data_IF_527898325144
#
_entry.id   IF_527898325144
#
_cell.length_a   1.000
_cell.length_b   1.000
_cell.length_c   1.000
_cell.angle_alpha   90.00
_cell.angle_beta   90.00
_cell.angle_gamma   90.00
#
_symmetry.space_group_name_H-M   'P 1'
#
loop_
_entity.id
_entity.type
_entity.pdbx_description
1 polymer ?
#
# COMPACT_ATOMS: atom_id res chain seq x y z
N UNK A 1 7.01 -15.35 -18.88
CA UNK A 1 5.66 -14.94 -18.88
C UNK A 1 5.90 -13.46 -18.90
N UNK A 2 5.41 -13.19 -20.37
CA UNK A 2 5.19 -11.82 -20.67
C UNK A 2 4.62 -11.12 -19.76
N UNK A 3 5.21 -9.69 -19.45
CA UNK A 3 4.64 -8.58 -18.77
C UNK A 3 3.47 -8.06 -18.73
N UNK A 4 2.95 -8.20 -20.42
CA UNK A 4 1.87 -7.81 -21.12
C UNK A 4 1.00 -8.65 -20.56
N UNK A 5 0.81 -9.98 -20.56
CA UNK A 5 0.26 -11.25 -20.02
C UNK A 5 0.01 -11.04 -18.38
N UNK A 6 1.01 -11.03 -17.67
CA UNK A 6 0.99 -10.47 -16.07
C UNK A 6 0.04 -9.05 -16.11
N UNK A 7 -0.39 -8.31 -16.43
CA UNK A 7 -0.54 -6.64 -16.49
C UNK A 7 -2.25 -7.08 -16.73
N UNK A 8 -2.33 -8.07 -18.22
CA UNK A 8 -3.73 -8.45 -18.54
C UNK A 8 -4.27 -9.37 -16.97
N UNK A 9 -3.74 -10.25 -17.04
CA UNK A 9 -4.17 -10.61 -15.53
C UNK A 9 -4.81 -10.19 -14.13
N UNK A 10 -4.20 -9.31 -13.62
CA UNK A 10 -4.27 -8.65 -12.62
C UNK A 10 -5.19 -7.54 -12.96
N UNK A 11 -5.12 -7.20 -14.45
CA UNK A 11 -7.05 -5.88 -14.35
C UNK A 11 -7.80 -6.88 -14.54
N UNK A 12 -7.53 -8.17 -15.32
CA UNK A 12 -8.92 -9.03 -15.66
C UNK A 12 -9.48 -9.53 -13.58
N UNK A 13 -8.34 -10.00 -12.90
CA UNK A 13 -8.60 -10.49 -11.60
C UNK A 13 -9.26 -9.31 -10.86
N UNK A 14 -8.75 -8.12 -11.33
CA UNK A 14 -9.29 -6.74 -10.42
C UNK A 14 -10.28 -6.27 -10.80
N UNK A 15 -10.79 -6.27 -11.84
CA UNK A 15 -12.16 -6.33 -12.46
C UNK A 15 -13.47 -7.46 -11.91
N UNK A 16 -12.82 -8.57 -12.07
CA UNK A 16 -13.72 -9.73 -11.72
C UNK A 16 -14.07 -9.40 -9.96
N UNK A 17 -12.74 -9.20 -9.07
CA UNK A 17 -13.11 -8.99 -7.53
C UNK A 17 -14.03 -7.77 -7.56
N UNK A 18 -13.62 -6.53 -8.05
CA UNK A 18 -14.95 -5.66 -8.46
C UNK A 18 -16.12 -5.89 -8.40
N UNK A 19 -16.48 -6.68 -9.76
CA UNK A 19 -17.78 -7.13 -9.90
C UNK A 19 -18.54 -7.71 -8.74
N UNK A 20 -17.74 -9.03 -8.33
CA UNK A 20 -18.26 -9.84 -7.02
C UNK A 20 -18.93 -8.98 -6.09
N UNK A 21 -17.58 -8.35 -6.13
CA UNK A 21 -17.86 -7.31 -4.32
C UNK A 21 -19.50 -6.21 -4.55
N UNK A 22 -19.37 -6.23 -5.87
CA UNK A 22 -20.70 -4.90 -6.33
C UNK A 22 -21.99 -6.14 -6.33
N UNK A 23 -21.67 -7.21 -6.92
CA UNK A 23 -22.97 -8.32 -7.02
C UNK A 23 -22.87 -8.41 -5.11
N UNK A 24 -22.43 -8.74 -4.30
CA UNK A 24 -22.09 -8.96 -3.11
C UNK A 24 -22.94 -8.28 -1.72
N UNK A 25 -22.68 -7.29 -2.73
CA UNK A 25 -23.23 -5.66 -2.16
C UNK A 25 -24.86 -5.36 -2.29
N UNK A 26 -25.21 -5.99 -3.42
CA UNK A 26 -26.66 -5.84 -3.65
C UNK A 26 -27.53 -7.25 -2.56
N UNK A 27 -27.18 -7.76 -1.76
CA UNK A 27 -27.22 -8.68 -1.22
C UNK A 27 -27.19 -8.57 0.09
N UNK A 28 -26.60 -7.34 0.75
CA UNK A 28 -26.13 -6.91 2.08
C UNK A 28 -27.79 -6.89 2.69
N UNK A 29 -28.70 -6.03 2.03
CA UNK A 29 -29.54 -5.70 2.65
C UNK A 29 -30.70 -6.73 2.88
N UNK A 30 -30.82 -7.66 2.43
CA UNK A 30 -31.30 -9.24 2.03
C UNK A 30 -30.86 -9.79 3.03
N UNK A 31 -29.45 -9.68 3.22
CA UNK A 31 -28.84 -11.09 4.19
C UNK A 31 -29.22 -10.14 5.52
N UNK A 32 -29.70 -9.03 6.38
CA UNK A 32 -29.18 -9.13 7.12
C UNK A 32 -31.01 -8.64 7.39
N UNK A 33 -32.20 -8.71 6.23
CA UNK A 33 -33.80 -8.76 6.32
C UNK A 33 -34.10 -10.66 6.88
N UNK A 34 -32.89 -11.15 6.38
CA UNK A 34 -33.29 -12.82 6.62
C UNK A 34 -32.58 -13.24 8.11
N UNK A 35 -31.43 -12.45 8.45
CA UNK A 35 -30.88 -12.79 9.61
C UNK A 35 -31.82 -12.36 10.90
N UNK A 36 -32.66 -11.26 10.62
CA UNK A 36 -33.38 -10.13 11.16
C UNK A 36 -34.67 -11.43 11.09
N UNK A 37 -35.09 -12.45 10.59
CA UNK A 37 -36.31 -13.08 10.29
C UNK A 37 -36.28 -14.37 11.32
N UNK A 38 -34.78 -14.87 11.57
CA UNK A 38 -34.08 -15.80 12.24
C UNK A 38 -34.16 -15.54 13.48
N UNK A 39 -35.35 -15.42 14.52
CA UNK A 39 -35.50 -15.30 15.95
C UNK A 39 -35.15 -16.57 16.67
N UNK A 40 -33.71 -17.41 16.52
CA UNK A 40 -33.79 -18.67 17.32
C UNK A 40 -32.44 -18.35 17.77
N UNK A 41 -32.63 -19.45 19.09
CA UNK A 41 -31.39 -19.11 20.15
C UNK A 41 -30.56 -19.54 20.36
N UNK A 42 -30.57 -20.80 19.12
CA UNK A 42 -29.47 -21.61 18.77
C UNK A 42 -28.44 -20.60 17.92
N UNK A 43 -29.44 -20.10 16.47
CA UNK A 43 -28.78 -19.02 16.26
C UNK A 43 -27.88 -17.91 16.60
N UNK A 44 -28.65 -17.14 17.79
CA UNK A 44 -28.22 -16.28 18.72
C UNK A 44 -27.07 -16.93 19.50
N UNK A 45 -26.54 -18.07 19.78
CA UNK A 45 -25.74 -18.65 20.42
C UNK A 45 -24.45 -18.44 19.77
N UNK A 46 -24.40 -19.43 18.17
CA UNK A 46 -23.27 -18.87 17.47
C UNK A 46 -22.85 -17.59 17.39
N UNK A 47 -23.35 -16.97 17.09
CA UNK A 47 -23.34 -15.38 16.75
C UNK A 47 -22.02 -15.11 18.39
N UNK A 48 -22.32 -15.64 18.95
CA UNK A 48 -22.25 -15.29 20.36
C UNK A 48 -20.14 -15.77 20.51
N UNK A 49 -20.61 -17.21 20.29
CA UNK A 49 -19.55 -17.72 20.26
C UNK A 49 -17.89 -17.17 19.59
N UNK A 50 -18.83 -16.91 17.95
CA UNK A 50 -17.81 -16.40 17.41
C UNK A 50 -17.28 -14.88 16.86
N UNK A 51 -18.30 -14.40 18.00
CA UNK A 51 -17.71 -12.85 18.72
C UNK A 51 -16.59 -13.18 19.98
N UNK A 52 -16.56 -13.76 20.84
CA UNK A 52 -15.53 -14.39 21.62
C UNK A 52 -14.87 -14.79 21.21
N UNK A 53 -14.92 -15.18 20.16
CA UNK A 53 -13.37 -16.01 19.40
C UNK A 53 -12.53 -15.36 18.40
N UNK A 54 -13.32 -14.03 17.55
CA UNK A 54 -12.99 -12.92 16.99
C UNK A 54 -12.58 -11.37 17.73
N UNK A 55 -13.08 -11.81 19.30
CA UNK A 55 -12.74 -10.70 19.58
C UNK A 55 -11.30 -10.51 19.73
N UNK A 56 -10.60 -9.19 20.08
CA UNK A 56 -9.01 -8.44 19.95
C UNK A 56 -8.60 -9.22 21.16
N UNK A 57 -9.04 -9.19 22.14
CA UNK A 57 -8.09 -9.71 23.51
C UNK A 57 -8.39 -11.44 23.41
N UNK A 58 -9.52 -11.69 23.25
CA UNK A 58 -9.03 -13.35 22.97
C UNK A 58 -7.91 -13.47 22.10
N UNK A 59 -7.82 -13.07 20.95
CA UNK A 59 -6.49 -13.37 19.60
C UNK A 59 -5.48 -12.86 20.12
N UNK A 60 -5.22 -11.79 21.35
CA UNK A 60 -4.03 -11.36 21.87
C UNK A 60 -3.74 -12.32 22.75
N UNK A 61 -4.08 -12.78 23.57
CA UNK A 61 -4.32 -14.15 24.64
C UNK A 61 -3.94 -15.26 23.71
N UNK A 62 -4.36 -15.53 22.85
CA UNK A 62 -4.00 -16.85 21.80
C UNK A 62 -2.40 -16.85 21.30
N UNK A 63 -1.99 -15.22 21.35
CA UNK A 63 -0.61 -15.11 20.61
C UNK A 63 -0.04 -14.86 21.62
N UNK A 64 0.00 -14.50 23.05
CA UNK A 64 0.92 -14.51 24.11
C UNK A 64 0.53 -16.02 24.48
N UNK A 65 0.04 -17.38 24.27
CA UNK A 65 -0.09 -18.35 24.73
C UNK A 65 0.69 -19.12 24.25
N UNK A 66 0.50 -18.61 22.74
CA UNK A 66 1.40 -19.87 21.97
C UNK A 66 2.77 -19.24 22.02
N UNK A 67 3.38 -17.93 21.94
CA UNK A 67 4.14 -17.67 22.54
C UNK A 67 4.85 -18.41 23.84
N UNK A 68 4.33 -18.04 25.03
CA UNK A 68 4.53 -18.53 25.90
C UNK A 68 5.08 -20.14 26.06
N UNK A 69 4.14 -20.99 25.12
CA UNK A 69 4.22 -22.32 25.39
C UNK A 69 5.47 -22.81 24.14
N UNK A 70 5.67 -21.56 23.17
CA UNK A 70 6.59 -21.98 22.32
C UNK A 70 8.00 -22.03 22.98
N UNK A 71 8.19 -20.56 24.22
CA UNK A 71 9.12 -20.64 25.36
C UNK A 71 9.68 -21.51 26.17
N UNK A 72 8.80 -22.20 26.55
CA UNK A 72 8.41 -23.03 27.62
C UNK A 72 8.97 -24.66 26.87
N UNK A 73 8.59 -25.09 25.95
CA UNK A 73 8.73 -26.09 25.41
C UNK A 73 10.64 -25.86 24.25
N UNK A 74 10.88 -24.85 24.60
CA UNK A 74 11.71 -24.26 23.51
C UNK A 74 11.54 -24.78 22.11
N UNK A 75 10.06 -24.73 21.48
CA UNK A 75 9.87 -24.89 20.35
C UNK A 75 9.62 -23.15 19.28
N UNK A 76 10.70 -23.08 18.43
CA UNK A 76 10.66 -21.68 17.78
C UNK A 76 9.65 -21.21 16.95
N UNK A 77 9.04 -22.23 16.19
CA UNK A 77 8.20 -22.49 15.09
C UNK A 77 6.26 -21.20 16.32
N UNK A 78 6.34 -21.72 17.44
CA UNK A 78 5.50 -21.39 18.53
C UNK A 78 5.83 -20.15 18.59
N UNK A 79 7.03 -19.85 19.14
CA UNK A 79 7.00 -18.44 19.76
C UNK A 79 7.07 -17.82 18.68
N UNK A 80 7.93 -17.54 17.35
CA UNK A 80 7.24 -16.93 16.27
C UNK A 80 5.86 -16.75 15.57
N UNK A 81 5.33 -17.56 16.17
CA UNK A 81 3.61 -17.14 15.37
C UNK A 81 3.41 -16.80 16.18
N UNK A 82 3.89 -16.64 17.84
CA UNK A 82 2.77 -15.93 18.75
C UNK A 82 3.43 -14.38 18.88
N UNK A 83 4.59 -13.99 18.41
CA UNK A 83 4.80 -12.88 18.06
C UNK A 83 4.47 -12.47 16.79
N UNK A 84 4.25 -12.76 15.52
CA UNK A 84 3.86 -12.68 14.48
C UNK A 84 2.20 -12.23 14.41
N UNK A 85 1.65 -13.58 15.33
CA UNK A 85 0.17 -12.88 15.66
C UNK A 85 -0.15 -11.47 16.10
N UNK A 86 0.56 -11.03 17.14
CA UNK A 86 0.76 -10.20 18.04
C UNK A 86 1.17 -8.90 16.90
N UNK A 87 2.04 -9.19 16.19
CA UNK A 87 2.39 -7.41 15.99
C UNK A 87 1.69 -7.46 14.04
N UNK A 88 1.44 -8.54 13.41
CA UNK A 88 0.52 -8.53 12.40
C UNK A 88 -1.21 -8.32 13.14
N UNK A 89 -1.25 -8.68 13.87
CA UNK A 89 -2.95 -7.97 14.18
C UNK A 89 -3.07 -7.12 15.03
N UNK A 90 -2.11 -6.58 15.41
CA UNK A 90 -1.94 -4.69 16.11
C UNK A 90 -1.74 -3.90 14.17
N UNK A 91 -1.01 -4.45 13.43
CA UNK A 91 -1.20 -3.58 12.13
C UNK A 91 -2.53 -3.69 11.57
N UNK A 92 -3.27 -4.97 11.45
CA UNK A 92 -4.37 -5.05 11.22
C UNK A 92 -5.67 -4.18 11.80
N UNK A 93 -5.28 -3.92 13.28
CA UNK A 93 -6.47 -3.03 13.80
C UNK A 93 -6.03 -1.37 13.87
N UNK A 94 -4.63 -1.04 13.54
CA UNK A 94 -4.60 -0.11 12.80
C UNK A 94 -4.83 0.61 11.70
N UNK A 95 -5.01 -0.39 10.37
CA UNK A 95 -5.63 -0.19 9.17
C UNK A 95 -7.02 -0.43 9.25
N UNK A 96 -8.23 -1.08 9.99
CA UNK A 96 -9.01 -1.07 10.22
C UNK A 96 -9.59 0.23 10.88
N UNK A 97 -9.25 0.30 12.07
CA UNK A 97 -9.70 1.79 12.69
C UNK A 97 -9.12 3.16 11.44
N UNK A 98 -8.35 2.84 10.77
CA UNK A 98 -8.10 4.32 9.59
C UNK A 98 -9.11 3.79 8.34
N UNK A 99 -9.11 2.88 8.63
CA UNK A 99 -10.28 2.45 7.27
C UNK A 99 -11.25 2.74 7.72
N UNK A 100 -11.78 2.56 9.27
CA UNK A 100 -13.73 2.96 9.33
C UNK A 100 -13.61 4.51 9.44
N UNK A 101 -12.40 4.90 10.03
CA UNK A 101 -13.11 7.02 10.06
C UNK A 101 -13.18 7.01 8.83
N UNK A 102 -12.55 6.21 7.48
CA UNK A 102 -12.31 6.84 6.42
C UNK A 102 -13.97 6.65 5.50
N UNK A 103 -14.41 5.80 5.67
CA UNK A 103 -15.55 5.47 4.59
C UNK A 103 -16.41 5.82 5.53
N UNK A 104 -16.80 5.51 7.16
CA UNK A 104 -17.64 5.56 7.48
C UNK A 104 -19.22 4.95 7.42
N UNK A 105 -18.75 3.72 7.36
CA UNK A 105 -20.13 2.81 6.63
C UNK A 105 -20.90 3.14 7.88
N UNK A 106 -22.28 2.97 7.70
CA UNK A 106 -23.32 2.43 8.70
C UNK A 106 -23.51 1.01 9.20
N UNK A 107 -23.92 0.48 10.17
CA UNK A 107 -23.69 -0.60 10.64
C UNK A 107 -25.49 -1.24 10.76
N UNK A 108 -25.51 -2.62 10.56
CA UNK A 108 -26.72 -3.25 9.69
C UNK A 108 -27.97 -3.09 11.00
N UNK A 109 -27.73 -2.79 12.37
CA UNK A 109 -28.54 -2.24 13.68
C UNK A 109 -29.37 -1.25 13.65
N UNK A 110 -28.50 -0.01 13.09
CA UNK A 110 -28.64 0.85 12.66
C UNK A 110 -29.01 1.57 11.29
N UNK A 111 -29.21 0.78 10.57
CA UNK A 111 -29.71 1.20 9.52
C UNK A 111 -31.15 0.90 9.55
N UNK A 112 -32.27 1.95 9.02
CA UNK A 112 -33.68 2.17 8.49
C UNK A 112 -34.14 2.27 7.08
N UNK A 113 -33.10 3.08 6.48
CA UNK A 113 -33.24 3.69 5.62
C UNK A 113 -32.15 3.48 4.04
N UNK A 114 -32.76 3.73 2.88
CA UNK A 114 -31.99 3.00 1.90
C UNK A 114 -30.95 3.54 1.45
N UNK A 115 -30.64 4.72 1.84
CA UNK A 115 -29.52 6.34 1.08
C UNK A 115 -28.37 5.95 2.33
N UNK A 116 -27.60 5.13 2.01
CA UNK A 116 -26.07 5.17 2.55
C UNK A 116 -25.30 6.44 2.86
N UNK A 117 -25.34 7.81 3.70
CA UNK A 117 -24.19 8.72 3.19
C UNK A 117 -22.70 7.97 4.27
N UNK A 118 -21.96 8.20 2.69
CA UNK A 118 -20.39 7.72 3.29
C UNK A 118 -19.34 8.85 3.53
N UNK A 119 -18.86 9.06 4.37
CA UNK A 119 -18.00 10.10 4.55
C UNK A 119 -16.96 10.01 5.77
N UNK A 120 -16.12 10.69 6.26
CA UNK A 120 -15.17 10.65 7.20
C UNK A 120 -15.80 10.70 8.63
N UNK A 121 -16.40 10.03 9.41
CA UNK A 121 -16.56 10.06 10.97
C UNK A 121 -16.06 9.26 12.03
N UNK A 122 -16.43 10.00 12.89
CA UNK A 122 -16.17 9.65 14.38
C UNK A 122 -16.81 8.67 15.53
N UNK A 123 -18.39 9.22 14.43
CA UNK A 123 -19.67 8.70 15.20
C UNK A 123 -19.43 7.00 15.50
N UNK A 124 -19.69 6.95 16.96
CA UNK A 124 -20.49 5.31 16.93
C UNK A 124 -21.59 5.05 16.39
N UNK A 125 -21.42 4.19 15.10
CA UNK A 125 -22.41 4.25 14.31
C UNK A 125 -22.01 3.89 13.17
N UNK A 126 -21.10 4.51 12.91
CA UNK A 126 -20.45 4.73 11.32
C UNK A 126 -19.40 3.56 11.22
N UNK A 127 -19.24 2.79 11.77
CA UNK A 127 -17.67 1.72 11.40
C UNK A 127 -17.78 0.77 11.21
N UNK A 128 -19.03 0.09 10.28
CA UNK A 128 -19.38 -1.41 9.56
C UNK A 128 -18.00 -1.74 9.13
N UNK A 129 -17.64 -0.49 8.02
CA UNK A 129 -16.71 -1.52 6.75
C UNK A 129 -15.26 -0.99 7.38
N UNK A 130 -14.34 -1.61 7.30
CA UNK A 130 -14.29 -3.15 7.36
C UNK A 130 -14.47 -4.12 8.35
N UNK A 131 -15.20 -5.41 8.45
CA UNK A 131 -15.02 -6.04 9.97
C UNK A 131 -14.02 -6.26 10.40
N UNK A 132 -13.67 -5.52 11.95
CA UNK A 132 -12.36 -5.67 12.89
C UNK A 132 -12.66 -7.30 13.26
N UNK A 133 -13.50 -7.92 13.43
CA UNK A 133 -13.12 -9.37 14.21
C UNK A 133 -12.74 -10.61 12.67
N UNK A 134 -13.37 -9.73 11.50
CA UNK A 134 -13.18 -10.79 10.45
C UNK A 134 -11.77 -10.33 10.35
N UNK A 135 -11.31 -9.01 9.95
CA UNK A 135 -9.79 -8.78 9.74
C UNK A 135 -8.55 -9.38 10.85
N UNK A 136 -9.08 -9.35 12.20
CA UNK A 136 -7.70 -9.60 13.39
C UNK A 136 -8.01 -11.42 12.96
N UNK A 137 -9.26 -12.23 13.12
CA UNK A 137 -9.30 -13.33 12.98
C UNK A 137 -8.16 -14.31 11.28
N UNK A 138 -8.84 -13.35 10.73
CA UNK A 138 -7.58 -13.97 9.05
C UNK A 138 -6.46 -13.72 9.15
N UNK A 139 -6.54 -12.32 10.30
CA UNK A 139 -4.91 -12.16 10.40
C UNK A 139 -4.18 -13.29 10.91
N UNK A 140 -4.20 -13.24 12.10
CA UNK A 140 -3.83 -14.45 12.88
C UNK A 140 -4.54 -15.77 12.32
N UNK A 141 -5.07 -16.38 11.56
CA UNK A 141 -5.28 -18.01 10.43
C UNK A 141 -3.92 -17.47 9.86
N UNK A 142 -4.08 -16.61 8.90
CA UNK A 142 -2.40 -16.14 7.84
C UNK A 142 -1.20 -16.43 8.73
N UNK A 143 -1.25 -16.22 10.16
CA UNK A 143 0.00 -16.07 10.29
C UNK A 143 -0.10 -17.81 10.84
N UNK A 144 -0.74 -18.06 11.74
CA UNK A 144 -0.75 -20.01 12.15
C UNK A 144 -0.59 -20.89 11.00
N UNK A 145 -1.35 -20.61 9.70
CA UNK A 145 -1.48 -21.09 8.39
C UNK A 145 0.39 -21.10 7.84
N UNK A 146 1.20 -20.34 8.06
CA UNK A 146 2.46 -19.91 7.77
C UNK A 146 3.02 -20.72 8.23
N UNK A 147 2.75 -21.45 10.18
CA UNK A 147 4.20 -22.06 10.91
C UNK A 147 3.25 -23.34 11.22
N UNK A 148 2.05 -23.73 10.97
CA UNK A 148 1.22 -24.78 11.15
C UNK A 148 0.56 -25.04 9.54
N UNK A 149 1.31 -25.52 8.61
CA UNK A 149 0.83 -25.88 7.14
C UNK A 149 -0.15 -26.50 7.48
N UNK A 150 -0.31 -28.01 8.27
CA UNK A 150 -1.23 -28.89 8.12
C UNK A 150 -2.30 -28.90 8.98
N UNK A 151 -2.55 -27.77 9.48
CA UNK A 151 -4.06 -27.27 9.93
C UNK A 151 -4.49 -26.01 9.28
N UNK A 152 -4.07 -25.56 7.83
CA UNK A 152 -4.42 -24.75 7.20
C UNK A 152 -6.22 -24.32 7.50
N UNK A 153 -6.64 -25.51 6.93
CA UNK A 153 -8.01 -25.77 6.77
C UNK A 153 -8.95 -25.56 8.49
N UNK A 154 -8.44 -25.81 9.71
CA UNK A 154 -8.51 -25.47 11.36
C UNK A 154 -8.76 -23.85 11.08
N UNK A 155 -7.35 -23.25 10.96
CA UNK A 155 -7.09 -21.47 11.45
C UNK A 155 -8.16 -20.83 10.25
N UNK A 156 -8.46 -21.10 8.94
CA UNK A 156 -9.01 -20.28 8.07
C UNK A 156 -10.97 -20.65 8.22
N UNK A 157 -10.79 -21.90 8.23
CA UNK A 157 -12.14 -22.32 8.88
C UNK A 157 -12.98 -21.64 10.05
N UNK A 158 -11.79 -21.78 11.14
CA UNK A 158 -12.41 -20.60 12.09
C UNK A 158 -12.56 -19.30 12.21
N UNK A 159 -11.47 -18.69 11.28
CA UNK A 159 -11.88 -17.41 10.80
C UNK A 159 -13.43 -17.19 10.07
N UNK A 160 -13.49 -17.66 9.06
CA UNK A 160 -14.63 -18.09 8.49
C UNK A 160 -15.84 -18.19 9.48
N UNK A 161 -15.64 -19.02 10.11
CA UNK A 161 -16.84 -18.96 10.90
C UNK A 161 -17.05 -17.89 12.29
N UNK A 162 -16.15 -16.91 12.35
CA UNK A 162 -15.99 -15.58 13.47
C UNK A 162 -16.55 -14.61 12.20
N UNK A 163 -16.34 -14.77 10.97
CA UNK A 163 -16.69 -14.07 9.83
C UNK A 163 -18.54 -14.49 9.89
N UNK A 164 -18.54 -15.37 9.89
CA UNK A 164 -20.07 -15.94 9.50
C UNK A 164 -20.91 -15.45 10.82
N UNK A 165 -20.37 -15.53 11.99
CA UNK A 165 -21.16 -15.30 13.26
C UNK A 165 -21.02 -13.49 13.58
N UNK A 166 -20.19 -12.72 12.83
CA UNK A 166 -20.66 -11.41 12.66
C UNK A 166 -22.14 -11.10 11.75
N UNK A 167 -21.91 -11.30 11.25
CA UNK A 167 -23.14 -11.47 9.96
C UNK A 167 -24.57 -11.80 10.52
N UNK A 168 -24.55 -13.06 11.18
CA UNK A 168 -25.65 -13.47 11.91
C UNK A 168 -26.18 -12.89 13.09
N UNK A 169 -25.14 -12.48 14.02
CA UNK A 169 -25.27 -11.30 14.80
C UNK A 169 -25.58 -10.13 14.37
N UNK A 170 -26.03 -9.57 13.58
CA UNK A 170 -26.35 -8.67 12.80
C UNK A 170 -25.53 -7.70 12.80
N UNK A 171 -24.50 -7.78 13.12
CA UNK A 171 -23.16 -6.56 13.54
C UNK A 171 -22.55 -6.11 12.33
N UNK A 172 -22.43 -6.64 11.11
CA UNK A 172 -21.80 -6.13 9.91
C UNK A 172 -22.12 -7.14 8.34
N UNK A 173 -22.64 -6.20 7.65
CA UNK A 173 -23.14 -6.89 6.23
C UNK A 173 -21.92 -7.89 5.83
N UNK A 174 -22.08 -9.13 4.90
CA UNK A 174 -21.52 -10.06 4.15
C UNK A 174 -20.18 -8.87 3.60
N UNK A 175 -20.50 -7.98 3.11
CA UNK A 175 -19.43 -7.19 2.55
C UNK A 175 -18.20 -6.81 3.15
N UNK A 176 -18.83 -6.53 4.12
CA UNK A 176 -17.64 -5.99 5.50
C UNK A 176 -16.97 -6.90 6.22
N UNK A 177 -17.29 -8.24 6.06
CA UNK A 177 -16.67 -9.32 6.60
C UNK A 177 -15.41 -9.74 5.39
N UNK A 178 -16.02 -9.52 4.50
CA UNK A 178 -15.62 -10.24 3.31
C UNK A 178 -14.01 -9.37 2.99
N UNK A 179 -14.59 -7.98 3.06
CA UNK A 179 -13.45 -6.69 3.21
C UNK A 179 -12.14 -6.75 4.48
N UNK A 180 -13.01 -7.23 5.78
CA UNK A 180 -11.85 -7.60 6.87
C UNK A 180 -11.40 -8.50 6.32
N UNK A 181 -11.60 -9.73 5.81
CA UNK A 181 -11.08 -11.20 5.63
C UNK A 181 -9.68 -10.89 4.63
N UNK A 182 -10.37 -10.08 3.00
CA UNK A 182 -9.31 -9.79 2.26
C UNK A 182 -7.88 -8.75 2.98
N UNK A 183 -8.34 -7.97 3.92
CA UNK A 183 -7.53 -6.91 4.68
C UNK A 183 -6.59 -7.75 5.35
N UNK A 184 -6.97 -8.62 6.10
CA UNK A 184 -6.75 -9.20 7.31
C UNK A 184 -5.17 -10.26 6.86
N UNK A 185 -6.41 -11.23 6.13
CA UNK A 185 -5.34 -11.88 5.29
C UNK A 185 -3.91 -11.70 4.66
N UNK A 186 -4.55 -9.96 3.89
CA UNK A 186 -3.46 -9.72 3.26
C UNK A 186 -2.26 -9.11 3.93
N UNK A 187 -2.76 -8.56 4.96
CA UNK A 187 -1.52 -7.99 6.18
C UNK A 187 -0.59 -9.22 7.40
N UNK A 188 -1.32 -10.71 7.47
CA UNK A 188 -1.17 -11.41 8.06
C UNK A 188 0.03 -12.35 7.17
N UNK A 189 -0.12 -12.36 6.14
CA UNK A 189 0.29 -13.60 4.62
C UNK A 189 1.68 -12.71 4.72
N UNK A 190 1.48 -11.06 4.27
CA UNK A 190 2.62 -10.26 3.80
C UNK A 190 3.41 -10.34 4.95
N UNK A 191 3.23 -10.36 6.48
CA UNK A 191 3.90 -10.11 8.00
C UNK A 191 4.73 -11.63 8.37
N UNK A 192 3.87 -12.81 8.39
CA UNK A 192 4.20 -13.76 8.16
C UNK A 192 5.23 -14.21 7.30
N UNK A 193 5.70 -13.67 5.84
CA UNK A 193 7.00 -14.19 4.97
C UNK A 193 8.12 -13.19 5.88
N UNK A 194 9.41 -14.07 5.85
CA UNK A 194 10.44 -13.80 6.19
C UNK A 194 10.39 -12.28 5.88
N UNK A 195 10.85 -11.66 6.81
CA UNK A 195 11.43 -10.31 6.96
C UNK A 195 12.84 -10.04 6.32
N UNK A 196 13.59 -11.21 6.17
CA UNK A 196 14.76 -11.36 5.12
C UNK A 196 14.24 -11.12 3.70
N UNK A 197 13.04 -11.82 2.89
CA UNK A 197 12.72 -11.85 1.90
C UNK A 197 11.72 -10.56 1.79
N UNK A 198 11.03 -9.81 2.55
CA UNK A 198 10.69 -8.43 2.67
C UNK A 198 11.85 -7.57 2.12
N UNK A 199 13.34 -7.48 3.24
CA UNK A 199 14.16 -6.52 3.23
C UNK A 199 14.73 -6.71 1.31
N UNK A 200 15.21 -7.59 1.21
CA UNK A 200 15.59 -8.24 -0.06
C UNK A 200 15.03 -7.60 -1.12
N UNK A 201 13.71 -8.17 -1.46
CA UNK A 201 12.32 -7.64 -2.39
C UNK A 201 12.37 -6.30 -2.18
N UNK A 202 12.29 -5.26 -1.09
CA UNK A 202 11.77 -4.02 -0.74
C UNK A 202 13.14 -3.09 -0.89
N UNK A 203 14.73 -3.42 -1.02
CA UNK A 203 15.77 -2.96 -1.10
C UNK A 203 15.63 -3.11 -2.94
N UNK A 204 15.45 -4.22 -3.64
CA UNK A 204 15.32 -4.38 -5.07
C UNK A 204 14.44 -3.75 -5.38
N UNK A 205 12.86 -3.63 -4.76
CA UNK A 205 11.56 -2.89 -5.84
C UNK A 205 11.93 -1.52 -5.30
N UNK A 206 12.68 -0.78 -4.43
CA UNK A 206 12.37 0.66 -4.04
C UNK A 206 13.10 0.94 -4.95
N UNK A 207 13.88 0.87 -5.70
CA UNK A 207 14.97 1.72 -6.70
C UNK A 207 14.12 1.40 -7.85
N UNK A 208 13.32 0.46 -7.83
CA UNK A 208 11.95 0.50 -8.82
C UNK A 208 11.05 1.39 -9.36
N UNK A 209 10.40 1.03 -8.09
CA UNK A 209 8.71 2.00 -8.40
C UNK A 209 9.30 3.64 -7.67
N UNK A 210 9.96 4.18 -6.97
CA UNK A 210 10.41 5.17 -6.60
C UNK A 210 10.22 6.02 -8.05
N UNK A 211 11.06 5.89 -9.02
CA UNK A 211 10.74 6.60 -10.11
C UNK A 211 9.29 7.06 -10.45
N UNK A 212 8.49 5.62 -10.41
CA UNK A 212 6.93 5.60 -10.84
C UNK A 212 6.17 6.30 -9.71
N UNK A 213 6.39 6.25 -8.81
CA UNK A 213 5.84 7.07 -7.33
C UNK A 213 6.07 7.91 -7.77
N UNK A 214 7.56 8.86 -7.76
CA UNK A 214 8.03 10.46 -7.67
C UNK A 214 7.00 10.95 -9.58
N UNK A 215 7.42 10.17 -10.51
CA UNK A 215 6.49 10.63 -11.42
C UNK A 215 4.67 10.76 -11.30
N UNK A 216 4.17 9.94 -10.67
CA UNK A 216 2.72 9.95 -10.38
C UNK A 216 2.66 11.12 -9.85
N UNK A 217 3.25 11.58 -8.53
CA UNK A 217 3.12 12.43 -7.61
C UNK A 217 3.32 13.52 -8.23
N UNK A 218 4.42 13.85 -9.33
CA UNK A 218 5.02 15.03 -10.07
C UNK A 218 3.74 15.49 -10.42
N UNK A 219 3.25 14.18 -11.56
CA UNK A 219 1.95 14.51 -12.53
C UNK A 219 0.68 14.78 -12.11
N UNK A 220 0.62 14.26 -10.74
CA UNK A 220 -0.70 14.84 -10.36
C UNK A 220 -0.47 16.10 -9.65
N UNK A 221 0.05 16.74 -9.13
CA UNK A 221 0.52 17.60 -8.57
C UNK A 221 0.53 19.26 -9.81
N UNK A 222 0.96 18.84 -10.87
CA UNK A 222 1.13 19.55 -11.69
C UNK A 222 0.21 19.70 -12.87
N UNK A 223 -0.54 18.56 -12.49
CA UNK A 223 -2.37 18.77 -13.13
C UNK A 223 -3.37 19.31 -12.30
N UNK A 224 -2.88 19.62 -10.93
CA UNK A 224 -3.76 19.91 -9.92
C UNK A 224 -3.41 21.49 -8.84
N UNK A 225 -2.01 21.86 -9.19
CA UNK A 225 -1.87 22.67 -8.41
C UNK A 225 -1.69 24.45 -9.85
N UNK A 226 -2.58 25.11 -9.15
CA UNK A 226 -2.35 26.57 -9.97
C UNK A 226 -1.30 27.17 -9.60
N UNK A 227 -0.89 27.98 -10.64
CA UNK A 227 0.40 28.72 -10.38
C UNK A 227 -0.11 29.77 -9.95
N UNK A 228 0.46 30.24 -8.83
CA UNK A 228 0.53 31.89 -8.66
C UNK A 228 1.16 32.77 -9.34
N UNK A 229 0.64 34.02 -9.84
CA UNK A 229 1.30 34.81 -10.95
C UNK A 229 1.95 35.49 -10.86
N UNK A 230 3.11 35.41 -10.14
CA UNK A 230 4.18 36.21 -9.36
C UNK A 230 5.39 35.87 -10.42
N UNK A 231 6.79 36.92 -10.27
CA UNK A 231 7.50 37.36 -10.72
C UNK A 231 9.13 36.19 -10.10
N UNK A 232 8.63 35.46 -9.18
CA UNK A 232 9.43 34.64 -8.50
C UNK A 232 9.22 32.70 -8.93
N UNK A 233 7.87 32.53 -9.21
CA UNK A 233 7.88 31.14 -10.01
C UNK A 233 8.39 31.15 -11.36
N UNK A 234 8.24 32.11 -12.09
CA UNK A 234 8.96 31.91 -13.36
C UNK A 234 10.09 32.12 -12.88
N UNK A 235 10.86 33.27 -12.40
CA UNK A 235 12.24 33.00 -11.75
C UNK A 235 13.27 31.59 -11.96
N UNK A 236 12.41 30.90 -10.69
CA UNK A 236 12.79 29.73 -9.95
C UNK A 236 12.74 28.67 -11.20
N UNK A 237 12.19 28.67 -12.06
CA UNK A 237 11.97 27.50 -13.54
C UNK A 237 13.11 27.81 -14.50
N UNK A 238 12.90 28.86 -14.76
CA UNK A 238 14.07 29.85 -15.60
C UNK A 238 16.18 29.28 -14.61
N UNK A 239 15.90 29.86 -13.52
CA UNK A 239 17.26 29.43 -12.90
C UNK A 239 17.00 27.73 -12.57
N UNK A 240 16.04 26.91 -12.59
CA UNK A 240 16.09 25.68 -12.93
C UNK A 240 16.60 25.02 -14.27
N UNK A 241 16.04 25.69 -14.70
CA UNK A 241 16.45 25.25 -16.35
C UNK A 241 17.84 25.37 -16.93
N UNK A 242 18.52 26.12 -16.34
CA UNK A 242 20.05 26.79 -16.73
C UNK A 242 20.76 25.87 -15.68
N UNK A 243 20.13 25.36 -14.24
CA UNK A 243 21.02 24.50 -13.63
C UNK A 243 21.41 23.02 -14.01
N UNK A 244 19.92 22.01 -14.63
CA UNK A 244 19.28 21.13 -15.89
C UNK A 244 20.83 21.11 -16.52
N UNK A 245 20.70 21.84 -17.50
CA UNK A 245 21.43 22.22 -18.80
C UNK A 245 22.67 22.36 -18.13
N UNK A 246 22.97 23.36 -17.50
CA UNK A 246 24.55 23.11 -17.06
C UNK A 246 24.87 21.58 -16.23
N UNK A 247 24.30 21.37 -15.17
CA UNK A 247 25.01 19.86 -15.01
C UNK A 247 25.30 18.76 -15.90
N UNK A 248 24.15 18.55 -17.08
CA UNK A 248 23.81 18.06 -17.77
C UNK A 248 25.21 18.01 -19.11
N UNK A 249 25.58 19.63 -19.10
CA UNK A 249 26.61 19.67 -20.10
C UNK A 249 27.63 19.42 -19.26
N UNK A 250 28.20 19.39 -17.74
CA UNK A 250 29.13 19.07 -17.35
C UNK A 250 29.62 17.51 -17.34
N UNK A 251 28.46 16.67 -17.32
CA UNK A 251 28.79 15.31 -17.49
C UNK A 251 28.84 15.11 -18.60
N UNK A 252 28.29 15.56 -20.10
CA UNK A 252 28.88 15.16 -21.06
C UNK A 252 29.85 15.71 -21.85
N UNK A 253 30.61 16.72 -21.45
CA UNK A 253 32.17 17.06 -21.82
C UNK A 253 32.77 15.90 -20.62
N UNK A 254 32.70 15.82 -19.57
CA UNK A 254 33.39 14.33 -19.09
C UNK A 254 33.60 13.11 -19.68
N UNK A 255 31.94 12.31 -20.00
CA UNK A 255 31.94 11.45 -20.63
C UNK A 255 32.56 11.94 -22.00
N UNK A 256 32.78 12.32 -22.70
CA UNK A 256 33.42 12.98 -23.72
C UNK A 256 34.94 12.80 -23.75
N UNK A 257 35.62 13.55 -22.69
CA UNK A 257 36.91 13.08 -22.12
C UNK A 257 37.36 11.77 -21.48
N UNK A 258 36.57 10.88 -21.23
CA UNK A 258 36.55 9.89 -20.50
C UNK A 258 37.20 10.23 -18.92
N UNK A 259 36.32 11.73 -18.69
CA UNK A 259 37.13 11.95 -17.00
C UNK A 259 36.30 11.20 -15.98
N UNK A 260 36.62 10.11 -15.06
CA UNK A 260 36.42 9.36 -14.32
C UNK A 260 35.96 10.06 -13.13
N UNK A 261 36.47 11.54 -12.96
CA UNK A 261 36.55 12.32 -11.13
C UNK A 261 35.20 11.99 -10.53
N UNK A 262 35.00 11.39 -9.53
CA UNK A 262 33.55 10.79 -8.83
C UNK A 262 33.34 12.02 -8.30
N UNK A 263 34.56 13.20 -7.47
CA UNK A 263 33.46 14.81 -7.16
C UNK A 263 33.05 15.46 -7.95
N UNK A 264 33.51 15.69 -9.49
CA UNK A 264 32.82 16.51 -10.22
C UNK A 264 31.94 15.47 -10.96
N UNK A 265 31.78 14.97 -10.72
CA UNK A 265 30.45 13.61 -11.17
C UNK A 265 29.33 13.67 -9.92
N UNK A 266 29.67 13.98 -9.23
CA UNK A 266 28.71 14.08 -7.95
C UNK A 266 28.30 16.05 -8.03
N UNK A 267 29.03 16.52 -8.16
CA UNK A 267 28.64 18.58 -8.40
C UNK A 267 28.00 18.35 -9.35
N UNK A 268 27.89 17.73 -10.57
CA UNK A 268 27.00 18.14 -12.06
C UNK A 268 25.49 17.13 -11.15
N UNK A 269 25.72 16.60 -10.31
CA UNK A 269 24.56 15.35 -10.24
C UNK A 269 23.62 16.31 -9.20
N UNK A 270 24.22 16.62 -8.32
CA UNK A 270 23.42 17.72 -7.27
C UNK A 270 23.49 19.44 -8.21
N UNK A 271 23.97 19.81 -9.18
CA UNK A 271 23.34 20.52 -9.92
C UNK A 271 21.86 20.75 -10.53
N UNK A 272 22.05 19.23 -12.18
CA UNK A 272 20.94 18.65 -11.90
C UNK A 272 19.95 18.43 -10.75
N UNK A 273 19.60 18.14 -10.11
CA UNK A 273 18.79 17.92 -8.87
C UNK A 273 18.44 19.27 -8.41
N UNK A 274 18.97 20.03 -7.94
CA UNK A 274 18.83 21.38 -7.42
C UNK A 274 17.86 22.52 -8.88
N UNK A 275 18.37 22.34 -9.99
CA UNK A 275 17.90 22.69 -11.08
C UNK A 275 16.58 22.16 -11.58
N UNK A 276 16.23 20.44 -11.47
CA UNK A 276 14.72 19.99 -11.32
C UNK A 276 13.81 20.62 -9.63
N UNK A 277 14.78 20.78 -8.88
CA UNK A 277 14.08 21.14 -7.76
C UNK A 277 13.11 22.82 -8.08
N UNK A 278 14.34 23.52 -7.71
CA UNK A 278 14.00 24.59 -8.80
C UNK A 278 12.55 24.91 -9.94
N UNK A 279 13.31 23.72 -10.53
CA UNK A 279 12.28 24.22 -12.04
C UNK A 279 10.79 23.59 -11.74
N UNK A 280 10.71 22.94 -10.46
CA UNK A 280 9.17 22.46 -10.79
C UNK A 280 8.50 22.69 -9.51
N UNK A 281 9.03 23.86 -9.05
CA UNK A 281 8.31 24.87 -7.68
C UNK A 281 7.99 23.72 -6.76
N UNK A 282 7.93 22.36 -6.70
CA UNK A 282 7.79 21.90 -5.69
C UNK A 282 8.61 20.97 -4.55
N UNK A 283 8.96 21.33 -3.18
CA UNK A 283 9.38 21.12 -2.38
C UNK A 283 9.80 19.84 -2.02
N UNK A 284 8.73 18.71 -2.25
CA UNK A 284 8.85 17.54 -2.38
C UNK A 284 9.41 16.44 -3.96
N UNK A 285 9.69 16.99 -4.69
CA UNK A 285 10.65 16.68 -5.92
C UNK A 285 11.83 16.85 -5.69
N UNK A 286 11.95 17.89 -4.87
CA UNK A 286 12.99 18.44 -4.08
C UNK A 286 13.55 17.75 -3.22
N UNK A 287 12.74 17.04 -2.56
CA UNK A 287 13.53 16.33 -1.53
C UNK A 287 13.98 14.64 -2.28
N UNK A 288 12.70 14.09 -3.00
CA UNK A 288 12.87 13.00 -3.18
C UNK A 288 13.93 12.61 -4.27
N UNK A 289 13.56 13.64 -5.58
CA UNK A 289 14.75 13.33 -6.50
C UNK A 289 15.74 13.06 -6.61
N UNK A 290 16.55 13.97 -5.65
CA UNK A 290 17.86 13.97 -5.20
C UNK A 290 18.22 12.38 -4.37
N UNK A 291 17.57 11.93 -3.41
CA UNK A 291 17.35 10.96 -2.54
C UNK A 291 16.99 9.44 -3.85
N UNK A 292 16.56 9.57 -4.54
CA UNK A 292 15.77 8.76 -5.26
C UNK A 292 17.39 8.34 -6.19
N UNK A 293 18.05 9.34 -6.97
CA UNK A 293 19.24 9.87 -7.87
C UNK A 293 20.58 9.13 -7.33
N UNK A 294 20.60 9.16 -5.80
CA UNK A 294 21.78 8.97 -4.94
C UNK A 294 21.94 7.86 -4.70
N UNK A 295 20.48 7.19 -4.17
CA UNK A 295 20.23 5.92 -3.86
C UNK A 295 20.48 4.87 -5.27
N UNK A 296 20.39 5.42 -6.30
CA UNK A 296 20.35 4.48 -7.60
C UNK A 296 22.06 4.71 -7.93
N UNK A 297 22.59 5.82 -8.13
CA UNK A 297 24.03 5.90 -8.14
C UNK A 297 24.73 4.98 -7.36
N UNK A 298 24.51 4.73 -6.02
CA UNK A 298 25.53 4.31 -5.06
C UNK A 298 25.37 3.11 -5.55
N UNK A 299 24.38 2.36 -5.76
CA UNK A 299 23.60 0.95 -6.05
C UNK A 299 24.34 0.36 -7.56
N UNK A 300 24.52 1.60 -8.74
CA UNK A 300 25.19 0.52 -9.75
C UNK A 300 26.43 0.90 -10.00
N UNK A 301 26.94 -0.29 -9.63
CA UNK A 301 28.42 -0.18 -10.35
C UNK A 301 28.35 -0.20 -12.25
N UNK A 302 29.40 0.11 -13.30
CA UNK A 302 29.25 0.09 -14.65
C UNK A 302 29.95 -1.48 -14.65
N UNK A 303 29.24 -2.21 -15.74
CA UNK A 303 29.62 -3.61 -15.80
C UNK A 303 30.90 -3.35 -16.93
N UNK A 304 31.69 -4.37 -17.35
CA UNK A 304 33.05 -3.94 -18.28
C UNK A 304 31.58 -4.44 -19.90
N UNK A 305 31.86 -3.77 -20.47
CA UNK A 305 31.45 -3.53 -21.71
C UNK A 305 30.35 -3.16 -22.72
N UNK A 306 29.64 -2.67 -21.44
CA UNK A 306 28.17 -1.51 -22.28
C UNK A 306 29.11 -0.54 -23.11
N UNK A 307 28.05 0.05 -24.27
CA UNK A 307 28.30 0.88 -25.27
C UNK A 307 28.28 2.17 -24.77
N UNK A 308 29.43 3.28 -25.71
CA UNK A 308 30.22 4.39 -24.68
C UNK A 308 28.92 5.18 -23.91
N UNK A 309 29.50 5.54 -22.67
CA UNK A 309 28.94 6.36 -21.87
C UNK A 309 28.31 7.24 -22.12
N UNK A 310 28.48 8.38 -23.01
CA UNK A 310 28.05 9.29 -23.90
C UNK A 310 26.80 9.01 -24.47
N UNK A 311 26.12 8.13 -25.35
CA UNK A 311 25.21 8.02 -25.59
C UNK A 311 23.55 7.30 -24.55
N UNK A 312 24.34 6.78 -23.58
CA UNK A 312 23.20 6.95 -22.37
C UNK A 312 23.45 7.56 -21.94
N UNK A 313 24.18 8.89 -21.34
CA UNK A 313 23.73 9.77 -21.03
C UNK A 313 23.32 11.23 -21.91
N UNK A 314 23.54 10.77 -23.10
CA UNK A 314 23.05 12.07 -24.28
C UNK A 314 21.46 11.09 -23.70
N UNK A 315 20.98 9.90 -24.17
CA UNK A 315 19.58 9.55 -24.06
C UNK A 315 18.79 9.77 -23.18
N UNK A 316 19.45 10.23 -21.53
CA UNK A 316 18.78 10.52 -20.31
C UNK A 316 18.44 11.61 -20.37
N UNK A 317 19.72 12.45 -21.16
CA UNK A 317 19.47 14.12 -21.07
C UNK A 317 18.43 14.59 -21.93
N UNK A 318 18.16 14.00 -23.31
CA UNK A 318 16.68 14.19 -23.74
C UNK A 318 15.45 13.60 -23.20
N UNK A 319 15.99 12.55 -22.56
CA UNK A 319 14.13 11.94 -21.94
C UNK A 319 14.24 12.96 -20.87
N UNK A 320 15.18 13.59 -19.96
CA UNK A 320 14.55 14.47 -18.86
C UNK A 320 14.39 16.06 -19.30
N UNK A 321 14.74 16.26 -20.61
CA UNK A 321 14.54 18.15 -21.28
C UNK A 321 13.51 17.48 -21.90
N UNK A 322 12.74 16.57 -22.86
CA UNK A 322 11.63 16.25 -23.06
C UNK A 322 10.72 15.89 -21.96
N UNK A 323 10.54 15.58 -20.85
CA UNK A 323 10.00 15.28 -19.37
C UNK A 323 9.35 16.51 -19.00
N UNK A 324 10.60 17.43 -18.88
CA UNK A 324 10.36 19.18 -18.27
C UNK A 324 9.73 20.06 -19.34
N UNK A 325 9.77 19.71 -20.35
CA UNK A 325 9.32 20.31 -21.54
C UNK A 325 7.76 20.06 -21.41
N UNK A 326 7.42 19.00 -21.47
CA UNK A 326 6.16 18.09 -21.45
C UNK A 326 5.41 18.54 -20.55
N UNK A 327 6.23 18.76 -19.18
CA UNK A 327 5.37 18.84 -17.58
C UNK A 327 4.98 20.30 -17.95
N UNK A 328 5.55 21.12 -18.20
CA UNK A 328 5.27 22.89 -18.49
C UNK A 328 4.40 23.08 -19.36
N UNK A 329 4.31 22.32 -20.44
CA UNK A 329 3.29 22.24 -21.29
C UNK A 329 1.81 22.16 -21.03
N UNK A 330 1.67 20.91 -19.86
CA UNK A 330 0.66 20.35 -18.85
C UNK A 330 -0.10 20.89 -18.18
N UNK A 331 1.16 22.21 -17.27
CA UNK A 331 0.78 22.68 -15.76
C UNK A 331 -0.83 23.16 -16.20
N UNK A 332 -1.71 23.15 -15.58
CA UNK A 332 -2.86 23.61 -15.12
C UNK A 332 -4.01 23.33 -16.19
N UNK A 333 -3.68 22.40 -16.57
CA UNK A 333 -4.94 21.14 -17.58
C UNK A 333 -6.04 21.26 -17.12
N UNK A 334 -6.23 20.80 -15.85
CA UNK A 334 -7.50 20.90 -15.15
C UNK A 334 -7.96 21.64 -14.60
N UNK A 335 -8.87 22.26 -14.46
CA UNK A 335 -9.35 23.18 -13.47
C UNK A 335 -9.34 22.92 -12.20
#
# INVERSE_FOLDING_TARGET
>A
MSRIKALSVVALSGGIALFCLYQLSQLDFQTVLLVRSLHDPFVARLGTIGNRLGDGLTLVLLSIGLWGIGYLRKHKAWQQAGIDGLVAHALAGLAVQSLKHLIGRPRPRWTHQEAFEYGPSWQGGLDAFPSGHAAASFTVAAVLARYFPEWKGLWYGAALYVGIARVVGGSHFPTDVLGGAVLGFLIGYVWARALKDWRENAVQALPRILPLMIGSCALFWITFSHPDSGGLTAALFWTGLLLVVTGLGVRWIMAWQGDGNTHRTLGANVMIALGLAAGTQTLWVVVVTPLACLAWWLNHQPESGEPSGWLREAALTSALVIVLVTLQGLHGLVP
#
